data_IF_425875949509
#
_entry.id   IF_425875949509
#
_cell.length_a   1.000
_cell.length_b   1.000
_cell.length_c   1.000
_cell.angle_alpha   90.00
_cell.angle_beta   90.00
_cell.angle_gamma   90.00
#
_symmetry.space_group_name_H-M   'P 1'
#
loop_
_entity.id
_entity.type
_entity.pdbx_description
1 polymer ?
#
# COMPACT_ATOMS: atom_id res chain seq x y z
N UNK A 1 -17.74 -17.45 4.08
CA UNK A 1 -16.54 -18.05 2.99
C UNK A 1 -15.68 -18.68 3.83
N UNK A 2 -14.90 -19.79 3.54
CA UNK A 2 -13.74 -20.15 3.68
C UNK A 2 -12.31 -19.71 3.47
N UNK A 3 -11.76 -19.81 4.54
CA UNK A 3 -10.29 -19.00 4.74
C UNK A 3 -9.19 -19.13 3.65
N UNK A 4 -9.32 -20.59 2.86
CA UNK A 4 -8.51 -21.27 1.94
C UNK A 4 -8.96 -20.46 0.71
N UNK A 5 -10.29 -20.42 0.32
CA UNK A 5 -10.99 -19.53 -0.79
C UNK A 5 -10.51 -18.51 -0.84
N UNK A 6 -11.12 -17.58 0.20
CA UNK A 6 -10.14 -16.30 0.61
C UNK A 6 -9.08 -15.78 0.09
N UNK A 7 -7.99 -16.60 0.71
CA UNK A 7 -6.61 -16.67 0.18
C UNK A 7 -6.28 -16.53 -1.18
N UNK A 8 -6.61 -17.47 -1.66
CA UNK A 8 -6.49 -18.23 -3.00
C UNK A 8 -7.29 -17.12 -4.04
N UNK A 9 -8.31 -16.36 -3.78
CA UNK A 9 -8.73 -15.29 -4.50
C UNK A 9 -7.45 -14.08 -4.28
N UNK A 10 -7.07 -14.12 -3.17
CA UNK A 10 -6.15 -12.70 -2.84
C UNK A 10 -4.84 -12.52 -3.67
N UNK A 11 -4.72 -14.47 -3.13
CA UNK A 11 -3.24 -14.35 -4.40
C UNK A 11 -2.97 -14.10 -5.53
N UNK A 12 -4.30 -14.58 -6.23
CA UNK A 12 -4.45 -14.27 -7.88
C UNK A 12 -5.10 -13.13 -8.06
N UNK A 13 -5.82 -12.02 -7.04
CA UNK A 13 -6.06 -10.60 -7.90
C UNK A 13 -4.90 -10.07 -7.61
N UNK A 14 -3.60 -10.17 -6.34
CA UNK A 14 -2.46 -9.81 -6.58
C UNK A 14 -1.76 -10.24 -8.33
N UNK A 15 -1.24 -11.42 -8.60
CA UNK A 15 -0.80 -11.65 -9.74
C UNK A 15 -1.54 -10.74 -10.87
N UNK A 16 -2.95 -10.72 -10.95
CA UNK A 16 -3.44 -10.07 -11.81
C UNK A 16 -3.00 -8.26 -12.03
N UNK A 17 -3.41 -8.37 -10.77
CA UNK A 17 -2.69 -6.41 -10.40
C UNK A 17 -1.05 -6.67 -10.81
N UNK A 18 -0.37 -7.31 -10.78
CA UNK A 18 0.69 -7.28 -11.13
C UNK A 18 1.53 -7.29 -12.33
N UNK A 19 0.60 -8.61 -13.08
CA UNK A 19 0.75 -8.86 -14.76
C UNK A 19 -0.28 -7.25 -15.22
N UNK A 20 -1.04 -6.41 -14.73
CA UNK A 20 -1.18 -5.14 -15.76
C UNK A 20 -0.53 -4.43 -15.37
N UNK A 21 0.61 -4.19 -14.23
CA UNK A 21 1.11 -2.77 -13.80
C UNK A 21 2.35 -3.51 -14.81
N UNK A 22 3.39 -4.54 -14.71
CA UNK A 22 4.08 -4.50 -15.86
C UNK A 22 3.31 -4.43 -17.50
N UNK A 23 2.37 -4.84 -17.70
CA UNK A 23 1.99 -4.37 -19.13
C UNK A 23 2.23 -2.60 -19.74
N UNK A 24 1.55 -2.36 -18.77
CA UNK A 24 1.22 -0.66 -18.62
C UNK A 24 2.48 -0.23 -18.53
N UNK A 25 3.80 -0.81 -17.77
CA UNK A 25 5.22 -0.54 -18.08
C UNK A 25 6.02 -0.42 -19.05
N UNK A 26 5.72 -1.60 -19.51
CA UNK A 26 6.22 -2.09 -20.85
C UNK A 26 5.64 -1.41 -22.03
N UNK A 27 4.10 -0.80 -21.99
CA UNK A 27 3.46 -0.17 -22.78
C UNK A 27 4.10 1.82 -22.93
N UNK A 28 4.19 1.76 -22.00
CA UNK A 28 4.72 3.35 -21.49
C UNK A 28 5.94 3.32 -22.19
N UNK A 29 6.85 2.18 -22.15
CA UNK A 29 8.52 2.28 -22.62
C UNK A 29 8.51 1.73 -23.36
N UNK A 30 7.36 1.06 -24.89
CA UNK A 30 7.98 0.21 -25.35
C UNK A 30 8.87 1.33 -27.01
N UNK A 31 9.04 2.24 -26.91
CA UNK A 31 9.83 2.82 -27.79
C UNK A 31 11.31 3.64 -27.39
N UNK A 32 11.19 3.16 -25.64
CA UNK A 32 12.29 3.55 -25.06
C UNK A 32 13.86 3.02 -25.59
N UNK A 33 14.84 3.26 -25.87
CA UNK A 33 16.43 3.04 -25.71
C UNK A 33 17.00 3.26 -24.49
N UNK A 34 17.77 2.42 -24.08
CA UNK A 34 18.63 1.81 -23.13
C UNK A 34 20.15 2.16 -23.26
N UNK A 35 20.67 3.65 -23.23
CA UNK A 35 22.07 4.48 -23.44
C UNK A 35 23.07 3.50 -22.15
N UNK A 36 23.94 2.84 -22.24
CA UNK A 36 24.80 3.22 -21.07
C UNK A 36 25.50 4.48 -21.47
N UNK A 37 25.75 5.95 -20.12
CA UNK A 37 26.17 6.97 -20.66
C UNK A 37 27.00 6.90 -19.83
N UNK A 38 27.64 5.84 -18.71
CA UNK A 38 28.87 6.12 -17.87
C UNK A 38 28.96 4.64 -17.57
N UNK A 39 30.06 3.69 -17.55
CA UNK A 39 30.22 2.05 -16.94
C UNK A 39 32.09 2.58 -16.36
N UNK A 40 31.98 2.71 -14.87
CA UNK A 40 33.11 2.71 -14.29
C UNK A 40 33.12 1.78 -12.94
N UNK A 41 34.23 1.36 -12.53
CA UNK A 41 34.23 0.63 -11.13
C UNK A 41 33.11 0.88 -10.29
N UNK A 42 33.22 2.34 -9.86
CA UNK A 42 32.23 2.85 -8.68
C UNK A 42 31.40 4.42 -8.77
N UNK A 43 30.84 4.11 -10.46
CA UNK A 43 29.77 4.41 -10.84
C UNK A 43 29.40 4.06 -12.49
N UNK A 44 27.85 3.34 -12.52
CA UNK A 44 27.41 3.22 -13.73
C UNK A 44 26.13 3.91 -14.13
N UNK A 45 25.77 4.71 -15.45
CA UNK A 45 24.29 5.43 -15.54
C UNK A 45 24.00 5.09 -16.85
N UNK A 46 22.98 5.01 -16.46
CA UNK A 46 22.06 4.87 -18.11
C UNK A 46 20.91 5.58 -18.38
N UNK A 47 20.76 5.95 -19.52
CA UNK A 47 19.83 6.91 -20.20
C UNK A 47 18.58 6.07 -20.85
N UNK A 48 17.34 5.95 -20.04
CA UNK A 48 15.66 5.33 -20.78
C UNK A 48 15.24 6.31 -21.23
N UNK A 49 15.33 6.18 -22.47
CA UNK A 49 14.55 7.15 -23.06
C UNK A 49 13.88 6.78 -24.44
N UNK A 50 12.84 7.10 -25.46
CA UNK A 50 12.74 7.02 -26.94
C UNK A 50 13.12 8.61 -27.26
N UNK A 51 13.80 8.29 -28.36
CA UNK A 51 14.78 9.22 -29.23
C UNK A 51 13.84 10.52 -29.85
N UNK A 52 12.56 10.33 -30.12
CA UNK A 52 11.38 11.61 -30.08
C UNK A 52 11.02 12.32 -29.13
N UNK A 53 10.90 11.98 -27.64
CA UNK A 53 10.29 12.73 -26.70
C UNK A 53 11.06 12.41 -25.55
N UNK A 54 10.71 13.60 -24.44
CA UNK A 54 11.06 13.00 -23.04
C UNK A 54 9.93 12.36 -22.48
N UNK A 55 8.80 12.16 -22.85
CA UNK A 55 8.31 11.45 -22.12
C UNK A 55 8.23 10.27 -21.42
N UNK A 56 8.06 10.13 -20.12
CA UNK A 56 8.86 8.87 -19.30
C UNK A 56 10.36 8.57 -19.14
N UNK A 57 10.69 10.03 -19.77
CA UNK A 57 12.56 9.76 -19.89
C UNK A 57 13.21 9.55 -18.49
N UNK A 58 14.05 8.64 -18.28
CA UNK A 58 14.60 9.00 -17.17
C UNK A 58 16.18 8.30 -17.22
N UNK A 59 16.56 8.66 -15.95
CA UNK A 59 18.08 8.52 -15.87
C UNK A 59 18.22 7.31 -14.82
N UNK A 60 19.21 6.16 -14.52
CA UNK A 60 19.63 5.37 -13.97
C UNK A 60 20.90 5.55 -13.41
N UNK A 61 21.44 6.05 -12.26
CA UNK A 61 22.27 5.96 -11.17
C UNK A 61 22.98 5.67 -10.86
N UNK A 62 23.70 4.70 -10.47
CA UNK A 62 24.32 3.73 -9.20
C UNK A 62 25.62 3.89 -9.07
N UNK A 63 25.87 3.70 -7.77
CA UNK A 63 27.05 4.51 -7.50
C UNK A 63 27.33 3.29 -6.19
N UNK A 64 28.49 2.94 -5.50
CA UNK A 64 28.59 2.44 -3.96
C UNK A 64 27.45 2.79 -3.05
N UNK A 65 27.44 3.84 -3.26
CA UNK A 65 26.37 4.40 -1.59
C UNK A 65 24.88 4.33 -1.68
N UNK A 66 24.31 4.05 -2.87
CA UNK A 66 23.26 4.15 -3.30
C UNK A 66 22.99 4.26 -5.28
N UNK A 67 21.47 3.64 -5.49
CA UNK A 67 20.88 3.95 -6.89
C UNK A 67 19.77 5.32 -6.88
N UNK A 68 20.05 5.95 -7.64
CA UNK A 68 18.93 6.85 -8.01
C UNK A 68 18.50 7.05 -9.65
N UNK A 69 17.37 7.51 -9.25
CA UNK A 69 16.57 7.48 -10.80
C UNK A 69 15.75 8.78 -10.50
N UNK A 70 16.28 9.51 -11.91
CA UNK A 70 15.89 10.88 -12.00
C UNK A 70 15.22 10.99 -13.19
N UNK A 71 14.00 11.83 -13.91
CA UNK A 71 13.24 11.86 -14.83
C UNK A 71 11.89 12.70 -14.99
N UNK A 72 11.56 12.21 -15.75
CA UNK A 72 9.80 12.59 -16.02
C UNK A 72 9.27 11.53 -15.26
N UNK A 73 9.38 10.20 -15.06
CA UNK A 73 8.56 9.41 -13.88
C UNK A 73 8.44 9.84 -12.95
N UNK A 74 9.54 10.85 -12.72
CA UNK A 74 9.51 11.45 -10.77
C UNK A 74 10.96 10.66 -10.47
N UNK A 75 11.45 11.48 -9.10
CA UNK A 75 13.00 10.96 -8.39
C UNK A 75 13.23 9.85 -7.26
N UNK A 76 13.61 9.17 -7.61
CA UNK A 76 13.48 7.92 -6.48
C UNK A 76 15.14 7.65 -6.47
N UNK A 77 15.38 7.47 -4.99
CA UNK A 77 16.46 6.55 -4.50
C UNK A 77 16.38 5.45 -3.50
N UNK A 78 16.94 4.35 -4.00
CA UNK A 78 17.21 3.19 -2.97
C UNK A 78 18.92 3.80 -1.91
N UNK A 79 18.40 2.74 -1.06
CA UNK A 79 19.65 2.35 -0.05
C UNK A 79 20.66 0.96 -0.44
N UNK A 80 20.63 0.98 -1.74
CA UNK A 80 21.24 -0.30 -1.91
C UNK A 80 22.19 0.49 -3.13
N UNK A 81 23.63 0.08 -3.19
CA UNK A 81 24.27 0.48 -3.90
C UNK A 81 24.75 -0.33 -5.03
N UNK A 82 26.06 -0.02 -5.51
CA UNK A 82 26.80 -0.86 -6.91
C UNK A 82 26.62 -2.66 -6.86
N UNK A 83 26.77 -3.01 -5.17
CA UNK A 83 27.00 -4.27 -5.00
C UNK A 83 25.82 -5.19 -5.23
N UNK A 84 24.57 -4.06 -5.35
CA UNK A 84 23.37 -5.04 -6.29
C UNK A 84 23.08 -4.44 -7.69
N UNK A 85 23.34 -3.05 -7.82
CA UNK A 85 23.23 -3.16 -9.33
C UNK A 85 22.41 -2.99 -10.08
N UNK A 86 22.30 -3.27 -11.20
CA UNK A 86 21.02 -3.32 -12.21
C UNK A 86 20.67 -4.38 -12.12
N UNK A 87 20.83 -5.24 -11.81
CA UNK A 87 20.08 -7.16 -11.35
C UNK A 87 19.53 -7.11 -10.19
N UNK A 88 19.63 -5.89 -9.17
CA UNK A 88 18.71 -5.52 -7.98
C UNK A 88 17.56 -4.82 -8.44
N UNK A 89 17.39 -3.95 -9.77
CA UNK A 89 16.23 -3.30 -9.94
C UNK A 89 15.28 -4.28 -11.00
N UNK A 90 16.41 -5.28 -11.52
CA UNK A 90 15.29 -6.02 -12.75
C UNK A 90 14.80 -7.22 -11.37
N UNK A 91 15.03 -7.30 -10.28
CA UNK A 91 14.01 -8.35 -10.09
C UNK A 91 12.61 -8.64 -10.02
N UNK A 92 12.45 -9.92 -9.35
CA UNK A 92 10.47 -9.96 -10.47
C UNK A 92 9.77 -9.71 -8.48
N UNK A 93 10.20 -8.99 -7.54
CA UNK A 93 9.68 -8.96 -6.49
C UNK A 93 9.11 -7.00 -6.27
N UNK A 94 8.42 -6.46 -6.92
CA UNK A 94 8.64 -5.36 -7.26
C UNK A 94 7.76 -4.25 -5.85
N UNK A 95 6.93 -5.02 -5.78
CA UNK A 95 5.90 -4.22 -4.55
C UNK A 95 6.03 -4.77 -3.07
N UNK A 96 7.15 -5.63 -3.17
CA UNK A 96 7.62 -5.77 -1.92
C UNK A 96 9.24 -5.34 -1.56
N UNK A 97 9.94 -5.82 -2.71
CA UNK A 97 11.49 -6.02 -2.41
C UNK A 97 12.00 -4.52 -2.45
N UNK A 98 11.68 -4.76 -3.95
CA UNK A 98 11.76 -2.83 -4.28
C UNK A 98 11.60 -1.82 -3.25
N UNK A 99 10.26 -1.66 -2.77
CA UNK A 99 9.70 -0.59 -2.51
C UNK A 99 10.42 -0.35 -0.95
N UNK A 100 10.84 -1.91 -0.31
CA UNK A 100 11.70 -1.99 1.26
C UNK A 100 12.16 -0.99 0.94
N UNK A 101 13.55 -0.77 -0.19
CA UNK A 101 14.80 -0.32 -0.35
C UNK A 101 14.85 0.98 -0.93
N UNK A 102 13.35 1.20 -1.04
CA UNK A 102 12.87 2.78 -1.44
C UNK A 102 13.84 3.73 0.06
N UNK A 103 14.58 5.15 -0.18
CA UNK A 103 14.65 5.94 0.97
C UNK A 103 13.22 6.03 1.38
N UNK A 104 12.93 6.23 2.92
CA UNK A 104 11.73 6.39 3.70
C UNK A 104 10.80 7.75 2.84
N UNK A 105 12.06 8.56 2.98
CA UNK A 105 11.02 9.94 2.20
C UNK A 105 10.72 10.13 0.54
N UNK A 106 10.78 9.02 0.34
CA UNK A 106 10.49 8.60 -1.14
C UNK A 106 9.27 7.40 -1.23
N UNK A 107 9.05 6.75 0.10
CA UNK A 107 8.28 5.47 -0.15
C UNK A 107 6.47 6.79 0.20
N UNK A 108 6.05 7.40 -1.26
CA UNK A 108 5.21 8.24 -0.86
C UNK A 108 3.65 7.26 -0.75
N UNK A 109 3.21 7.42 0.71
CA UNK A 109 1.94 7.54 0.79
C UNK A 109 0.78 8.01 0.76
N UNK A 110 -0.50 7.42 0.40
CA UNK A 110 -1.68 8.03 0.47
C UNK A 110 -2.58 7.96 1.26
N UNK A 111 -3.72 8.76 1.87
CA UNK A 111 -4.52 8.10 2.98
C UNK A 111 -5.41 7.33 2.23
N UNK A 112 -5.79 6.19 2.84
CA UNK A 112 -6.53 4.84 2.92
C UNK A 112 -7.76 4.90 3.28
N UNK A 113 -8.91 5.25 3.00
CA UNK A 113 -10.59 5.38 3.77
C UNK A 113 -10.31 3.96 3.69
N UNK A 114 -10.28 3.04 3.11
CA UNK A 114 -10.80 1.37 3.39
C UNK A 114 -9.81 1.13 4.51
N UNK A 115 -8.23 1.58 4.47
CA UNK A 115 -7.72 1.33 5.79
C UNK A 115 -8.01 2.00 7.13
N UNK A 116 -8.51 3.17 7.15
CA UNK A 116 -8.83 3.75 8.15
C UNK A 116 -10.13 3.08 8.78
N UNK A 117 -11.20 2.68 7.83
CA UNK A 117 -12.33 2.41 8.47
C UNK A 117 -11.99 1.01 8.55
N UNK A 118 -11.22 -0.20 8.00
CA UNK A 118 -10.69 -1.51 8.67
C UNK A 118 -10.63 -0.95 10.58
N UNK A 119 -9.54 -0.08 10.56
CA UNK A 119 -8.75 -0.07 11.70
C UNK A 119 -10.11 0.69 13.08
N UNK A 120 -11.21 1.46 12.53
CA UNK A 120 -12.38 1.42 13.20
C UNK A 120 -13.12 0.41 13.82
N UNK A 121 -13.04 -0.15 12.60
CA UNK A 121 -14.18 -1.36 13.21
C UNK A 121 -13.03 -2.28 13.69
N UNK A 122 -12.17 -2.72 13.15
CA UNK A 122 -11.20 -3.92 14.42
C UNK A 122 -10.71 -3.42 15.29
N UNK A 123 -10.75 -2.11 15.78
CA UNK A 123 -10.79 -1.64 17.08
C UNK A 123 -12.25 -2.12 18.38
N UNK A 124 -12.97 -1.76 17.38
CA UNK A 124 -14.14 -1.88 18.24
C UNK A 124 -14.44 -3.09 18.29
N UNK A 125 -14.47 -4.46 17.22
CA UNK A 125 -14.33 -5.87 17.40
C UNK A 125 -14.11 -6.36 18.46
N UNK A 126 -12.69 -5.98 18.41
CA UNK A 126 -11.57 -6.51 19.19
C UNK A 126 -12.29 -5.85 21.23
N UNK A 127 -12.28 -4.99 21.09
CA UNK A 127 -13.25 -4.40 22.90
C UNK A 127 -14.39 -5.45 22.40
N UNK A 128 -15.35 -5.56 21.94
CA UNK A 128 -16.53 -6.45 21.71
C UNK A 128 -16.36 -8.19 21.96
N UNK A 129 -15.26 -8.58 21.63
CA UNK A 129 -14.47 -10.00 21.95
C UNK A 129 -14.46 -10.37 23.77
N UNK A 130 -13.74 -9.35 24.05
CA UNK A 130 -13.70 -9.07 25.24
C UNK A 130 -14.30 -8.62 26.69
N UNK A 131 -15.49 -7.87 26.19
CA UNK A 131 -16.55 -6.69 26.94
C UNK A 131 -17.79 -6.90 26.45
N UNK A 132 -18.25 -7.59 25.69
CA UNK A 132 -19.68 -7.71 25.03
C UNK A 132 -20.77 -9.11 26.05
N UNK A 133 -21.43 -8.60 26.11
CA UNK A 133 -22.68 -9.83 26.28
C UNK A 133 -22.52 -11.65 25.72
N UNK A 134 -22.90 -12.48 26.03
CA UNK A 134 -22.79 -13.90 25.20
C UNK A 134 -23.72 -13.63 23.98
N UNK A 135 -24.96 -12.81 24.22
CA UNK A 135 -26.44 -12.80 23.70
C UNK A 135 -25.43 -11.74 21.90
N UNK A 136 -25.13 -10.67 22.82
CA UNK A 136 -24.39 -9.58 21.58
C UNK A 136 -23.63 -10.37 20.94
N UNK A 137 -22.38 -11.24 21.90
CA UNK A 137 -21.56 -12.07 20.83
C UNK A 137 -21.86 -12.80 19.88
N UNK A 138 -22.95 -13.61 20.33
CA UNK A 138 -23.50 -14.75 19.50
C UNK A 138 -24.61 -14.10 18.42
N UNK A 139 -24.77 -12.97 18.31
CA UNK A 139 -25.40 -11.91 17.20
C UNK A 139 -24.54 -11.32 16.12
N UNK A 140 -23.34 -11.39 16.37
CA UNK A 140 -22.19 -10.65 15.85
C UNK A 140 -21.87 -11.48 14.49
N UNK A 141 -21.80 -11.03 13.15
CA UNK A 141 -21.18 -11.43 12.02
C UNK A 141 -20.11 -12.43 12.27
N UNK A 142 -20.01 -13.35 11.85
CA UNK A 142 -18.52 -14.19 11.57
C UNK A 142 -17.31 -13.61 11.78
N UNK A 143 -17.15 -12.54 10.71
CA UNK A 143 -16.25 -11.57 10.56
C UNK A 143 -15.92 -10.37 11.58
N UNK A 144 -16.96 -10.19 12.58
CA UNK A 144 -16.81 -9.51 13.55
C UNK A 144 -16.37 -9.89 14.65
N UNK A 145 -16.48 -11.51 14.62
CA UNK A 145 -16.02 -12.04 16.00
C UNK A 145 -14.72 -12.62 15.83
N UNK A 146 -13.75 -11.90 14.83
CA UNK A 146 -12.45 -12.32 14.32
C UNK A 146 -11.75 -11.45 14.02
N UNK A 147 -11.05 -10.39 14.58
CA UNK A 147 -10.85 -9.02 14.53
C UNK A 147 -9.73 -9.25 12.91
N UNK A 148 -9.08 -10.25 12.77
CA UNK A 148 -8.00 -10.52 11.81
C UNK A 148 -8.74 -10.88 10.73
N UNK A 149 -10.62 -10.94 10.89
CA UNK A 149 -11.14 -11.39 9.73
C UNK A 149 -11.71 -9.65 9.34
N UNK A 150 -11.44 -9.03 10.05
CA UNK A 150 -12.26 -7.54 9.36
C UNK A 150 -11.38 -6.67 8.58
N UNK A 151 -12.16 -6.25 7.70
CA UNK A 151 -11.82 -5.64 6.53
C UNK A 151 -12.52 -3.94 6.03
N UNK A 152 -11.83 -3.76 5.01
CA UNK A 152 -12.97 -2.07 5.10
C UNK A 152 -13.99 -2.27 4.39
N UNK A 153 -13.99 -3.76 3.52
CA UNK A 153 -15.59 -3.93 2.84
C UNK A 153 -16.65 -3.50 4.29
N UNK A 154 -16.33 -4.05 5.28
CA UNK A 154 -16.95 -4.75 6.27
C UNK A 154 -17.38 -3.19 6.94
N UNK A 155 -17.02 -1.60 6.99
CA UNK A 155 -17.99 -0.90 7.10
C UNK A 155 -19.13 -0.51 7.23
N UNK A 156 -19.94 -0.53 5.58
CA UNK A 156 -21.09 -0.39 5.59
C UNK A 156 -22.04 -1.55 6.32
N UNK A 157 -21.35 -2.79 6.86
CA UNK A 157 -22.27 -3.78 7.03
C UNK A 157 -22.32 -3.77 8.83
N UNK A 158 -20.84 -3.16 9.44
CA UNK A 158 -20.53 -2.77 10.79
C UNK A 158 -21.70 -1.24 11.11
N UNK A 159 -21.69 -0.57 10.04
CA UNK A 159 -22.37 0.90 10.32
C UNK A 159 -24.16 0.49 10.65
N UNK A 160 -24.48 -0.65 9.86
CA UNK A 160 -26.00 -0.99 9.98
C UNK A 160 -26.12 -1.81 11.62
N UNK A 161 -25.13 -2.98 12.17
CA UNK A 161 -25.23 -3.34 12.81
C UNK A 161 -24.96 -2.71 14.23
N UNK A 162 -24.22 -1.50 14.10
CA UNK A 162 -24.64 -0.15 14.93
C UNK A 162 -25.64 0.84 15.29
N UNK A 163 -26.31 0.78 14.07
CA UNK A 163 -27.44 1.16 14.31
C UNK A 163 -29.00 0.94 14.57
N UNK A 164 -28.20 -0.66 14.68
CA UNK A 164 -29.77 -1.66 15.16
C UNK A 164 -29.32 -1.97 16.58
N UNK A 165 -28.36 -2.07 17.05
CA UNK A 165 -27.94 -2.08 18.59
C UNK A 165 -28.30 -1.06 19.32
N UNK A 166 -27.88 0.29 18.73
CA UNK A 166 -27.90 1.63 19.54
C UNK A 166 -29.35 1.97 19.82
N UNK A 167 -30.07 1.42 19.38
CA UNK A 167 -31.66 1.48 19.38
C UNK A 167 -32.32 0.54 20.27
N UNK A 168 -31.42 -0.60 20.72
CA UNK A 168 -32.52 -1.12 21.94
C UNK A 168 -31.99 -0.83 22.85
N UNK A 169 -33.30 -0.27 23.47
CA UNK A 169 -33.14 0.74 24.77
C UNK A 169 -33.03 -0.58 25.90
N UNK A 170 -32.96 -1.64 25.84
CA UNK A 170 -32.91 -2.48 26.81
C UNK A 170 -32.08 -3.36 26.98
N UNK A 171 -30.76 -2.78 25.98
CA UNK A 171 -28.91 -3.25 25.83
C UNK A 171 -28.65 -1.67 26.86
N UNK A 172 -28.43 -2.29 27.98
CA UNK A 172 -27.90 -0.71 28.34
C UNK A 172 -26.30 -0.37 27.92
N UNK A 173 -25.67 -0.32 26.89
CA UNK A 173 -24.51 -0.12 26.49
C UNK A 173 -24.97 0.91 25.73
N UNK A 174 -24.04 1.87 26.21
CA UNK A 174 -24.24 2.81 25.68
C UNK A 174 -23.25 3.43 24.67
N UNK A 175 -22.63 2.88 24.47
CA UNK A 175 -21.26 2.96 23.75
C UNK A 175 -21.57 2.77 21.92
N UNK A 176 -22.86 2.25 21.91
CA UNK A 176 -22.89 1.79 20.01
C UNK A 176 -23.97 3.32 20.06
N UNK A 177 -24.65 4.39 20.91
CA UNK A 177 -24.87 5.36 20.29
C UNK A 177 -23.41 6.39 20.05
N UNK A 178 -22.50 6.38 20.74
CA UNK A 178 -21.51 7.00 20.86
C UNK A 178 -20.26 6.78 19.53
N UNK A 179 -20.47 5.40 19.23
CA UNK A 179 -19.50 4.92 17.84
C UNK A 179 -20.70 4.99 16.97
N UNK A 180 -21.72 5.28 16.58
CA UNK A 180 -22.53 5.21 15.36
C UNK A 180 -22.61 6.72 15.13
N UNK A 181 -22.17 7.96 16.02
CA UNK A 181 -22.46 9.23 15.65
C UNK A 181 -20.89 9.70 15.34
N UNK A 182 -19.58 9.21 15.87
CA UNK A 182 -18.49 8.95 15.59
C UNK A 182 -18.45 8.46 14.16
N UNK A 183 -19.05 7.61 13.51
CA UNK A 183 -19.06 7.26 12.19
C UNK A 183 -19.40 7.92 11.39
N UNK A 184 -20.48 8.76 11.67
CA UNK A 184 -21.05 9.91 11.15
C UNK A 184 -20.00 10.90 10.60
N UNK A 185 -19.05 11.25 11.67
CA UNK A 185 -18.15 12.36 11.61
C UNK A 185 -16.78 11.49 10.51
N UNK A 186 -16.74 10.21 10.97
CA UNK A 186 -15.21 9.67 10.12
C UNK A 186 -15.44 9.85 8.08
N UNK A 187 -17.24 9.32 8.09
CA UNK A 187 -17.76 9.71 6.58
C UNK A 187 -16.88 10.60 5.51
N UNK A 188 -17.04 11.35 6.40
CA UNK A 188 -16.30 12.97 5.71
C UNK A 188 -14.81 13.03 5.70
N UNK A 189 -13.81 12.36 6.54
CA UNK A 189 -12.49 12.36 6.70
C UNK A 189 -11.79 11.86 5.20
N UNK A 190 -11.23 12.88 4.59
CA UNK A 190 -10.52 12.60 3.49
C UNK A 190 -9.18 12.82 3.26
N UNK A 191 -8.11 12.83 4.71
CA UNK A 191 -6.69 13.07 4.21
C UNK A 191 -6.23 12.58 5.45
N UNK A 192 -4.76 11.97 5.74
CA UNK A 192 -3.99 11.82 6.92
C UNK A 192 -4.30 12.17 8.15
N UNK A 193 -3.95 14.05 7.68
CA UNK A 193 -3.80 14.33 9.08
C UNK A 193 -5.18 14.74 9.93
N UNK A 194 -6.13 14.76 9.03
CA UNK A 194 -8.00 14.60 9.69
C UNK A 194 -8.19 13.05 10.63
N UNK A 195 -7.37 12.35 9.73
CA UNK A 195 -7.90 11.05 10.73
C UNK A 195 -7.15 10.81 11.43
N UNK A 196 -5.75 11.09 11.45
CA UNK A 196 -4.89 11.12 13.10
C UNK A 196 -5.81 12.26 13.87
N UNK A 197 -6.19 13.41 13.75
CA UNK A 197 -6.55 14.04 14.41
C UNK A 197 -7.88 13.23 15.00
N UNK A 198 -9.02 12.77 14.37
CA UNK A 198 -9.93 12.30 14.63
C UNK A 198 -9.42 10.99 15.75
N UNK A 199 -8.68 10.42 15.28
CA UNK A 199 -8.09 9.37 16.38
C UNK A 199 -7.82 9.94 17.25
N UNK A 200 -7.09 10.55 17.43
CA UNK A 200 -6.28 10.86 18.78
C UNK A 200 -7.30 11.40 19.76
N UNK A 201 -8.63 12.19 18.84
CA UNK A 201 -9.25 13.25 20.10
C UNK A 201 -10.35 11.64 20.21
N UNK A 202 -10.49 10.70 19.47
CA UNK A 202 -11.77 9.41 20.00
C UNK A 202 -11.42 8.46 20.19
N UNK A 203 -10.11 8.46 20.83
CA UNK A 203 -8.81 7.19 20.94
C UNK A 203 -9.48 5.93 21.96
N UNK A 204 -9.98 6.67 23.13
CA UNK A 204 -10.95 6.03 23.97
C UNK A 204 -12.44 5.01 23.14
N UNK A 205 -13.14 6.48 22.98
CA UNK A 205 -14.23 5.84 22.47
C UNK A 205 -13.93 4.93 21.33
N UNK A 206 -13.54 4.92 20.35
CA UNK A 206 -13.07 3.97 19.09
C UNK A 206 -12.39 3.14 19.68
N UNK A 207 -11.99 2.73 20.70
CA UNK A 207 -11.33 1.62 21.03
C UNK A 207 -9.99 1.31 20.79
N UNK A 208 -9.12 2.36 20.21
CA UNK A 208 -8.10 2.52 19.28
C UNK A 208 -6.97 1.84 20.20
N UNK A 209 -6.79 1.84 21.45
CA UNK A 209 -5.57 1.72 22.33
C UNK A 209 -4.67 2.91 22.53
N UNK A 210 -3.69 2.83 23.57
CA UNK A 210 -2.97 4.23 23.62
C UNK A 210 -2.04 4.31 22.65
N UNK A 211 -1.47 2.95 21.91
CA UNK A 211 -0.53 3.24 20.38
C UNK A 211 -1.57 3.54 19.05
N UNK A 212 -2.75 4.63 19.28
CA UNK A 212 -3.66 4.26 18.43
C UNK A 212 -2.57 5.31 16.98
N UNK A 213 -1.49 5.43 17.03
CA UNK A 213 -0.14 6.44 16.47
C UNK A 213 0.11 5.35 15.30
N UNK A 214 0.15 3.83 15.71
CA UNK A 214 0.69 3.11 15.24
C UNK A 214 -0.47 2.70 14.16
N UNK A 215 -1.54 2.84 14.15
CA UNK A 215 -2.36 2.32 13.33
C UNK A 215 -2.44 2.60 11.88
N UNK A 216 -2.15 1.38 10.67
CA UNK A 216 -2.01 1.75 9.69
C UNK A 216 -3.15 2.19 9.14
N UNK A 217 -3.21 3.29 8.79
CA UNK A 217 -4.16 4.21 7.65
C UNK A 217 -4.07 4.67 6.43
N UNK A 218 -2.70 4.69 6.03
CA UNK A 218 -2.10 4.58 4.58
C UNK A 218 -1.64 3.93 3.54
N UNK A 219 -1.82 3.91 2.32
CA UNK A 219 -1.38 2.74 1.21
C UNK A 219 -0.40 3.48 1.04
N UNK A 220 0.49 3.06 0.10
CA UNK A 220 1.36 3.24 -0.82
C UNK A 220 0.95 3.87 -2.18
N UNK A 221 1.09 4.79 -2.47
CA UNK A 221 0.58 5.59 -3.82
C UNK A 221 0.56 4.72 -5.09
N UNK A 222 -0.24 4.73 -5.95
CA UNK A 222 -0.72 3.74 -7.09
C UNK A 222 0.77 4.56 -7.93
N UNK A 223 0.92 5.69 -8.18
CA UNK A 223 2.15 6.53 -8.75
C UNK A 223 3.52 5.91 -8.61
N UNK A 224 3.64 5.93 -7.20
CA UNK A 224 4.94 5.19 -6.71
C UNK A 224 5.38 3.56 -7.70
N UNK A 225 4.07 2.66 -7.49
CA UNK A 225 4.45 1.27 -8.25
C UNK A 225 4.46 1.43 -9.54
N UNK A 226 3.80 2.46 -10.51
CA UNK A 226 3.96 3.06 -11.37
C UNK A 226 5.53 3.12 -12.18
N UNK A 227 5.71 3.87 -11.37
CA UNK A 227 7.46 4.41 -11.16
C UNK A 227 8.00 3.04 -11.14
N UNK A 228 8.29 1.96 -9.92
CA UNK A 228 8.80 1.15 -9.74
C UNK A 228 8.81 -0.19 -10.70
N UNK A 229 7.59 -0.26 -11.21
CA UNK A 229 7.41 -1.01 -12.48
C UNK A 229 8.18 -0.59 -13.31
N UNK A 230 8.14 0.93 -14.04
CA UNK A 230 8.91 1.32 -15.26
C UNK A 230 10.30 0.98 -15.20
N UNK A 231 11.06 1.77 -13.70
CA UNK A 231 12.48 1.43 -13.59
C UNK A 231 12.56 -0.19 -13.81
N UNK A 232 11.60 -1.40 -13.09
CA UNK A 232 12.09 -2.58 -13.43
C UNK A 232 12.28 -3.07 -14.82
N UNK A 233 11.36 -2.59 -15.66
CA UNK A 233 11.19 -2.97 -17.24
C UNK A 233 12.22 -2.54 -17.92
N UNK A 234 12.46 -1.43 -17.52
CA UNK A 234 13.81 -0.60 -17.75
C UNK A 234 15.08 -1.46 -17.52
N UNK A 235 15.71 -2.00 -16.37
CA UNK A 235 16.64 -2.95 -15.97
C UNK A 235 16.71 -4.02 -16.30
N UNK A 236 15.19 -4.33 -16.28
CA UNK A 236 15.46 -5.97 -17.14
C UNK A 236 15.62 -5.98 -18.39
N UNK A 237 15.72 -4.85 -19.35
CA UNK A 237 15.77 -4.52 -20.84
C UNK A 237 17.33 -4.28 -21.15
N UNK A 238 18.21 -3.47 -20.15
CA UNK A 238 19.70 -3.13 -19.74
C UNK A 238 20.37 -4.72 -19.68
N UNK A 239 20.07 -5.07 -18.92
CA UNK A 239 20.02 -6.50 -18.85
C UNK A 239 20.39 -7.70 -19.92
N UNK A 240 19.03 -7.38 -20.68
CA UNK A 240 19.20 -8.47 -22.02
C UNK A 240 19.79 -7.90 -23.07
N UNK A 241 20.04 -6.35 -22.73
CA UNK A 241 21.30 -6.11 -24.14
C UNK A 241 22.81 -6.42 -23.54
N UNK A 242 22.79 -5.77 -22.42
CA UNK A 242 24.14 -6.72 -21.72
C UNK A 242 24.61 -8.35 -22.01
N UNK A 243 23.57 -8.97 -21.97
CA UNK A 243 23.86 -10.34 -22.01
C UNK A 243 23.94 -11.03 -23.37
N UNK A 244 23.19 -10.17 -24.54
CA UNK A 244 23.79 -10.00 -26.22
C UNK A 244 24.42 -9.46 -26.61
N UNK A 245 25.25 -8.57 -25.65
CA UNK A 245 26.59 -8.26 -26.24
C UNK A 245 27.54 -9.01 -25.29
N UNK A 246 27.27 -10.24 -24.64
CA UNK A 246 28.52 -10.50 -23.96
C UNK A 246 28.20 -12.07 -24.81
N UNK A 247 27.52 -12.37 -25.63
CA UNK A 247 26.98 -13.60 -26.03
C UNK A 247 27.81 -14.02 -27.43
#
# INVERSE_FOLDING_TARGET
>A
MNVETTRAAYIEERRQTEAESKARAAEKLKNHQYTCLVKQPDVEVWRCKAESTTAYAFDIMMTRFGIAVVGDIGDLTFSVGLGYGISFLAGDDVTYYLHTKLNESHKKQVFSTTLFRQVLVSSICRELHDNCSEEIWDALPAWAQDADLVRGEHWGEFRALTVTNRRDLENGDDRWMHWDDLFDLAENIGFTEEAHQFMRDNAEVLCLGEEWYEHRITKTCDSLYAQLYMINHAAKAIMAQADQAAA
#
